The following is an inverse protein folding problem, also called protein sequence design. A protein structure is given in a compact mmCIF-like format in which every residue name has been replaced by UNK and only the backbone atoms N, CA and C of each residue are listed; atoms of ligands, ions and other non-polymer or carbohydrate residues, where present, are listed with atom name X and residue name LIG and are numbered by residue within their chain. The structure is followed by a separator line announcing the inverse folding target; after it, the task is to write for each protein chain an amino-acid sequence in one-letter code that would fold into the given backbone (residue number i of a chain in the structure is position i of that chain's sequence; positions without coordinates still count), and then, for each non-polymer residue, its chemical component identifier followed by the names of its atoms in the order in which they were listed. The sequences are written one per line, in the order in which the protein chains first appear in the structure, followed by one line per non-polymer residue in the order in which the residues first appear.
data_IF_260008065334
#
_entry.id   IF_260008065334
#
_cell.length_a   1.000
_cell.length_b   1.000
_cell.length_c   1.000
_cell.angle_alpha   90.00
_cell.angle_beta   90.00
_cell.angle_gamma   90.00
#
_symmetry.space_group_name_H-M   'P 1'
#
loop_
_entity.id
_entity.type
_entity.pdbx_description
1 polymer ?
#
# COMPACT_ATOMS: atom_id res chain seq x y z
N UNK A 1 -14.67 19.26 -6.42
CA UNK A 1 -14.14 18.29 -6.15
C UNK A 1 -15.20 17.30 -5.36
N UNK A 2 -14.94 15.83 -6.01
CA UNK A 2 -15.86 14.78 -5.92
C UNK A 2 -15.74 14.12 -4.89
N UNK A 3 -17.18 13.67 -3.70
CA UNK A 3 -17.28 13.10 -2.97
C UNK A 3 -17.41 11.68 -3.36
N UNK A 4 -16.62 11.04 -3.62
CA UNK A 4 -16.75 9.48 -4.25
C UNK A 4 -15.26 8.51 -4.09
N UNK A 5 -15.68 7.60 -3.45
CA UNK A 5 -15.32 6.43 -2.85
C UNK A 5 -14.50 6.18 -4.34
N UNK A 6 -13.36 5.32 -4.38
CA UNK A 6 -12.81 4.33 -5.15
C UNK A 6 -13.07 3.56 -6.40
N UNK A 7 -14.10 2.97 -5.20
CA UNK A 7 -15.08 2.36 -5.88
C UNK A 7 -16.42 2.72 -6.93
N UNK A 8 -16.97 3.82 -6.55
CA UNK A 8 -17.85 4.99 -6.95
C UNK A 8 -17.06 5.52 -8.15
N UNK A 9 -15.75 5.86 -8.17
CA UNK A 9 -14.89 6.48 -9.01
C UNK A 9 -15.27 5.41 -10.54
N UNK A 10 -14.56 3.97 -9.92
CA UNK A 10 -14.74 3.02 -11.01
C UNK A 10 -15.71 2.58 -11.37
N UNK A 11 -16.96 2.55 -10.44
CA UNK A 11 -18.31 2.64 -10.97
C UNK A 11 -18.71 3.44 -12.39
N UNK A 12 -18.56 4.86 -12.56
CA UNK A 12 -18.17 5.44 -12.91
C UNK A 12 -17.52 5.83 -14.04
N UNK A 13 -16.57 5.61 -14.40
CA UNK A 13 -15.25 4.81 -15.30
C UNK A 13 -15.85 4.07 -16.11
N UNK A 14 -16.01 2.66 -15.05
CA UNK A 14 -16.80 1.57 -15.91
C UNK A 14 -18.37 1.77 -16.40
N UNK A 15 -18.65 3.04 -16.56
CA UNK A 15 -20.20 2.61 -17.62
C UNK A 15 -19.61 3.78 -18.03
N UNK A 16 -18.87 4.95 -18.07
CA UNK A 16 -18.42 5.65 -19.63
C UNK A 16 -18.10 4.61 -20.23
N UNK A 17 -16.74 3.50 -20.01
CA UNK A 17 -16.16 2.97 -21.16
C UNK A 17 -17.14 1.83 -21.55
N UNK A 18 -18.01 1.04 -21.12
CA UNK A 18 -19.31 0.41 -21.79
C UNK A 18 -19.87 1.08 -22.03
N UNK A 19 -20.53 2.49 -22.43
CA UNK A 19 -20.72 3.43 -23.50
C UNK A 19 -20.04 3.51 -24.48
N UNK A 20 -18.89 3.91 -24.38
CA UNK A 20 -17.58 4.07 -25.59
C UNK A 20 -17.42 2.89 -26.02
N UNK A 21 -17.67 1.61 -25.38
CA UNK A 21 -17.59 0.40 -26.03
C UNK A 21 -18.47 0.16 -26.73
N UNK A 22 -19.97 0.77 -26.56
CA UNK A 22 -21.19 0.44 -27.67
C UNK A 22 -21.67 -0.82 -27.34
N UNK A 23 -21.26 -1.32 -25.74
CA UNK A 23 -21.82 -2.13 -24.91
C UNK A 23 -23.18 -2.18 -24.21
N UNK A 24 -23.19 -0.57 -23.76
CA UNK A 24 -23.89 -0.34 -22.66
C UNK A 24 -24.76 1.31 -23.91
N UNK A 25 -26.04 1.84 -23.82
CA UNK A 25 -26.45 3.07 -24.31
C UNK A 25 -26.61 4.25 -23.31
N UNK A 26 -26.39 5.33 -23.88
CA UNK A 26 -26.34 6.55 -22.26
C UNK A 26 -27.19 6.36 -21.34
N UNK A 27 -28.37 5.97 -21.99
CA UNK A 27 -29.63 5.56 -21.31
C UNK A 27 -30.15 4.20 -21.47
N UNK A 28 -29.77 3.76 -19.61
CA UNK A 28 -30.09 2.31 -19.76
C UNK A 28 -31.01 1.74 -18.09
N UNK A 29 -31.49 0.88 -18.59
CA UNK A 29 -32.29 0.23 -17.15
C UNK A 29 -31.76 -0.89 -16.29
N UNK A 30 -31.90 -0.54 -14.93
CA UNK A 30 -31.35 -1.54 -13.94
C UNK A 30 -32.99 -2.22 -13.22
N UNK A 31 -32.78 -3.20 -12.82
CA UNK A 31 -33.73 -3.96 -12.53
C UNK A 31 -32.88 -4.83 -10.81
N UNK A 32 -33.62 -4.82 -10.23
CA UNK A 32 -32.91 -5.36 -8.66
C UNK A 32 -33.65 -6.81 -8.58
N UNK A 33 -33.41 -7.82 -8.69
CA UNK A 33 -33.71 -9.01 -8.69
C UNK A 33 -33.45 -9.75 -7.58
N UNK A 34 -34.39 -10.48 -6.77
CA UNK A 34 -34.30 -10.83 -5.64
C UNK A 34 -33.19 -12.58 -5.86
N UNK A 35 -32.01 -12.41 -4.95
CA UNK A 35 -31.13 -13.58 -4.91
C UNK A 35 -31.81 -14.73 -4.08
N UNK A 36 -31.74 -16.04 -4.34
CA UNK A 36 -31.87 -17.12 -3.99
C UNK A 36 -31.04 -17.17 -2.24
N UNK A 37 -30.31 -17.00 -2.40
CA UNK A 37 -29.05 -17.74 -1.55
C UNK A 37 -29.06 -16.24 -0.26
N UNK A 38 -29.17 -15.32 -0.57
CA UNK A 38 -29.07 -14.06 0.31
C UNK A 38 -30.15 -12.95 0.63
N UNK A 39 -30.52 -12.30 1.32
CA UNK A 39 -31.33 -11.24 1.54
C UNK A 39 -31.51 -9.83 0.32
N UNK A 40 -30.09 -10.08 0.00
CA UNK A 40 -30.06 -8.82 -0.89
C UNK A 40 -30.74 -9.03 -2.44
N UNK A 41 -30.58 -7.68 -3.29
CA UNK A 41 -31.52 -7.51 -4.44
C UNK A 41 -30.01 -7.24 -5.54
N UNK A 42 -29.67 -7.94 -6.80
CA UNK A 42 -28.51 -8.03 -7.19
C UNK A 42 -29.15 -6.65 -8.37
N UNK A 43 -27.97 -5.78 -9.41
CA UNK A 43 -28.71 -5.28 -10.39
C UNK A 43 -28.37 -6.04 -10.87
N UNK A 44 -29.54 -6.27 -12.44
CA UNK A 44 -29.47 -6.90 -13.45
C UNK A 44 -29.39 -5.48 -14.49
N UNK A 45 -28.53 -5.40 -15.41
CA UNK A 45 -28.84 -4.19 -16.62
C UNK A 45 -29.56 -4.65 -17.88
N UNK A 46 -30.33 -3.90 -18.09
CA UNK A 46 -31.13 -4.64 -18.71
C UNK A 46 -30.97 -4.52 -20.39
N UNK A 47 -30.24 -3.27 -20.78
CA UNK A 47 -29.99 -3.17 -22.09
C UNK A 47 -28.14 -3.64 -22.20
N UNK A 48 -27.37 -4.10 -21.32
CA UNK A 48 -26.14 -4.65 -21.46
C UNK A 48 -25.73 -5.28 -22.43
N UNK A 49 -24.59 -5.06 -23.33
CA UNK A 49 -24.53 -6.36 -24.45
C UNK A 49 -23.31 -6.84 -23.85
N UNK A 50 -22.88 -6.05 -22.90
CA UNK A 50 -21.12 -7.46 -22.55
C UNK A 50 -21.77 -8.65 -22.21
N UNK A 51 -20.57 -9.16 -21.78
CA UNK A 51 -20.76 -10.61 -20.96
C UNK A 51 -21.53 -10.37 -19.28
N UNK A 52 -21.98 -11.75 -18.73
CA UNK A 52 -21.73 -11.57 -17.29
C UNK A 52 -20.82 -11.33 -16.27
N UNK A 53 -19.52 -11.76 -16.78
CA UNK A 53 -18.41 -11.76 -16.40
C UNK A 53 -17.62 -10.27 -16.03
N UNK A 54 -18.08 -9.49 -17.46
CA UNK A 54 -18.01 -8.04 -17.37
C UNK A 54 -18.73 -7.35 -16.85
N UNK A 55 -19.78 -7.38 -16.26
CA UNK A 55 -20.38 -7.34 -15.54
C UNK A 55 -20.45 -7.17 -14.10
N UNK A 56 -19.76 -8.44 -13.83
CA UNK A 56 -19.43 -8.87 -12.10
C UNK A 56 -17.92 -8.56 -11.81
N UNK A 57 -17.63 -7.95 -12.99
CA UNK A 57 -16.17 -7.20 -12.23
C UNK A 57 -16.45 -5.78 -11.70
N UNK A 58 -17.64 -5.27 -11.93
CA UNK A 58 -18.09 -4.12 -10.85
C UNK A 58 -19.49 -4.39 -9.94
N UNK A 59 -19.50 -3.54 -8.80
CA UNK A 59 -20.73 -3.78 -7.82
C UNK A 59 -21.61 -2.52 -8.43
N UNK A 60 -22.35 -2.82 -8.69
CA UNK A 60 -23.89 -1.73 -8.68
C UNK A 60 -24.64 -2.22 -7.96
N UNK A 61 -24.91 -0.81 -7.37
CA UNK A 61 -25.87 -0.67 -6.15
C UNK A 61 -26.63 0.46 -6.69
N UNK A 62 -27.76 0.24 -5.93
CA UNK A 62 -28.84 1.60 -5.04
C UNK A 62 -28.23 2.73 -4.52
N UNK A 63 -27.49 2.41 -3.50
CA UNK A 63 -26.62 3.44 -2.95
C UNK A 63 -25.38 4.20 -3.41
N UNK A 64 -24.91 3.50 -4.40
CA UNK A 64 -23.62 4.03 -5.50
C UNK A 64 -24.48 4.62 -6.66
N UNK A 65 -25.36 4.44 -7.42
CA UNK A 65 -26.26 5.20 -8.16
C UNK A 65 -26.82 6.42 -7.44
N UNK A 66 -27.19 6.61 -6.33
CA UNK A 66 -27.89 7.76 -5.23
C UNK A 66 -26.83 8.91 -5.70
N UNK A 67 -25.43 8.07 -5.33
CA UNK A 67 -24.11 9.33 -5.15
C UNK A 67 -23.85 9.64 -6.39
N UNK A 68 -23.75 8.91 -7.41
CA UNK A 68 -23.24 9.15 -8.81
C UNK A 68 -24.67 10.67 -9.00
N UNK A 69 -25.67 10.22 -8.79
CA UNK A 69 -26.94 11.14 -9.17
C UNK A 69 -26.80 12.16 -8.51
N UNK A 70 -26.49 12.27 -7.08
CA UNK A 70 -26.44 13.98 -6.20
C UNK A 70 -24.84 14.69 -6.61
N UNK A 71 -23.84 14.21 -7.47
CA UNK A 71 -22.72 14.72 -7.55
C UNK A 71 -23.03 15.22 -9.22
N UNK A 72 -24.35 14.68 -9.56
CA UNK A 72 -24.37 14.99 -11.06
C UNK A 72 -23.87 14.39 -12.05
N UNK A 73 -23.77 13.38 -12.23
CA UNK A 73 -22.63 12.34 -12.93
C UNK A 73 -23.61 11.46 -13.45
N UNK A 74 -24.92 10.80 -13.14
CA UNK A 74 -26.18 10.40 -13.40
C UNK A 74 -27.30 10.89 -13.39
N UNK A 75 -28.24 10.80 -13.94
CA UNK A 75 -29.35 11.12 -13.32
C UNK A 75 -30.20 9.49 -13.25
N UNK A 76 -31.46 9.47 -12.66
CA UNK A 76 -31.93 8.30 -12.61
C UNK A 76 -33.26 8.40 -12.35
N UNK A 77 -34.71 7.66 -12.87
CA UNK A 77 -35.62 8.10 -12.22
C UNK A 77 -36.30 6.51 -11.98
N UNK A 78 -36.79 6.15 -10.54
CA UNK A 78 -37.18 5.53 -10.03
C UNK A 78 -38.26 4.91 -10.43
N UNK A 79 -38.39 3.79 -10.51
CA UNK A 79 -39.31 2.95 -10.42
C UNK A 79 -40.50 2.27 -9.27
N UNK A 80 -41.48 2.43 -8.98
CA UNK A 80 -41.53 1.84 -7.62
C UNK A 80 -43.03 0.66 -8.02
N UNK A 81 -43.09 -0.44 -6.77
CA UNK A 81 -44.73 -0.61 -6.63
C UNK A 81 -45.07 -1.06 -5.52
N UNK A 82 -46.29 -0.51 -5.22
CA UNK A 82 -47.08 -0.42 -3.85
C UNK A 82 -47.12 -2.25 -3.15
N UNK A 83 -46.87 -2.48 -2.28
CA UNK A 83 -47.08 -3.43 -2.18
C UNK A 83 -48.41 -3.90 -1.35
N UNK A 84 -48.87 -4.55 -1.27
CA UNK A 84 -50.44 -5.25 -0.26
C UNK A 84 -50.80 -4.15 0.89
N UNK A 85 -49.62 -4.05 1.95
CA UNK A 85 -49.61 -3.19 2.82
C UNK A 85 -49.17 -1.53 2.78
N UNK A 86 -49.46 -1.21 1.26
CA UNK A 86 -48.99 0.21 1.38
C UNK A 86 -47.62 0.42 1.20
N UNK A 87 -46.84 -0.51 0.93
CA UNK A 87 -45.55 0.17 1.42
C UNK A 87 -44.81 -0.21 -0.20
N UNK A 88 -44.14 0.94 -0.55
CA UNK A 88 -43.34 1.37 -1.68
C UNK A 88 -42.23 1.08 -1.82
N UNK A 89 -42.35 -0.01 -2.37
CA UNK A 89 -40.99 -0.70 -2.94
C UNK A 89 -39.67 -0.47 -4.39
N UNK A 90 -38.62 -0.38 -4.79
CA UNK A 90 -37.92 0.26 -5.48
C UNK A 90 -37.77 -0.96 -6.27
N UNK A 91 -38.19 -1.04 -7.88
CA UNK A 91 -37.73 -2.28 -8.74
C UNK A 91 -37.16 -2.61 -9.31
N UNK A 92 -37.07 -0.82 -10.45
CA UNK A 92 -36.00 -0.44 -11.49
C UNK A 92 -35.83 1.27 -11.20
N UNK A 93 -33.97 1.20 -11.94
CA UNK A 93 -33.88 2.56 -12.12
C UNK A 93 -34.14 2.58 -14.00
N UNK A 94 -34.45 3.71 -14.36
CA UNK A 94 -33.67 4.39 -15.84
C UNK A 94 -32.97 5.29 -15.01
N UNK A 95 -31.50 5.05 -15.67
CA UNK A 95 -30.46 5.52 -15.37
C UNK A 95 -30.11 6.22 -16.77
N UNK A 96 -29.24 7.77 -16.94
CA UNK A 96 -28.67 8.32 -18.34
C UNK A 96 -27.30 8.93 -17.31
N UNK A 97 -26.45 8.55 -18.16
CA UNK A 97 -25.22 8.91 -17.81
C UNK A 97 -25.47 10.56 -18.41
N UNK A 98 -24.52 11.51 -17.33
CA UNK A 98 -24.35 12.89 -17.55
C UNK A 98 -23.13 13.43 -18.30
N UNK A 99 -23.08 14.49 -19.02
CA UNK A 99 -22.06 15.13 -19.46
C UNK A 99 -20.75 15.45 -18.66
N UNK A 100 -21.35 15.75 -17.19
CA UNK A 100 -20.63 15.87 -16.06
C UNK A 100 -19.54 14.42 -15.41
N UNK A 101 -20.00 13.19 -16.15
CA UNK A 101 -19.21 12.12 -15.67
C UNK A 101 -18.12 12.20 -16.50
N UNK A 102 -18.41 12.02 -17.52
CA UNK A 102 -17.13 12.70 -18.72
C UNK A 102 -15.80 13.45 -18.10
N UNK A 103 -16.68 14.24 -18.14
CA UNK A 103 -15.85 15.75 -17.44
C UNK A 103 -15.07 15.07 -16.28
N UNK A 104 -15.69 14.63 -14.82
CA UNK A 104 -15.04 14.32 -13.70
C UNK A 104 -13.87 13.06 -13.54
N UNK A 105 -14.89 12.03 -14.55
CA UNK A 105 -13.26 11.19 -15.00
C UNK A 105 -12.35 11.79 -16.08
N UNK A 106 -12.52 12.66 -16.64
CA UNK A 106 -11.32 13.47 -17.43
C UNK A 106 -10.82 14.74 -16.20
N UNK A 107 -11.62 15.12 -15.54
CA UNK A 107 -10.68 15.65 -14.12
C UNK A 107 -10.55 14.54 -12.95
N UNK A 108 -10.26 13.69 -13.05
CA UNK A 108 -10.49 12.16 -12.23
C UNK A 108 -10.73 12.63 -11.05
N UNK A 109 -11.85 13.12 -10.76
CA UNK A 109 -13.04 13.43 -9.77
C UNK A 109 -12.21 14.29 -8.60
N UNK A 110 -11.66 15.27 -8.90
CA UNK A 110 -10.79 15.69 -7.99
C UNK A 110 -10.22 15.57 -6.65
N UNK A 111 -10.25 14.41 -6.22
CA UNK A 111 -10.23 14.09 -4.83
C UNK A 111 -8.61 14.28 -4.66
N UNK A 112 -8.46 14.36 -3.05
CA UNK A 112 -6.98 14.64 -2.29
C UNK A 112 -6.53 13.14 -1.69
N UNK A 113 -5.76 12.75 -1.81
CA UNK A 113 -5.36 11.68 -2.64
C UNK A 113 -4.42 10.38 -1.08
N UNK A 114 -4.79 9.56 -1.05
CA UNK A 114 -4.60 8.24 0.75
C UNK A 114 -3.80 7.37 0.15
N UNK A 115 -3.05 7.39 -0.97
CA UNK A 115 -2.00 6.68 -1.20
C UNK A 115 -0.78 6.06 -0.13
N UNK A 116 -0.62 7.21 1.15
CA UNK A 116 0.33 7.68 2.21
C UNK A 116 -0.05 6.02 2.95
N UNK A 117 -1.09 5.68 3.15
CA UNK A 117 -1.61 4.63 3.77
C UNK A 117 -0.48 3.06 3.58
N UNK A 118 -0.10 3.30 2.54
CA UNK A 118 0.47 1.93 1.72
C UNK A 118 2.06 2.74 2.25
N UNK A 119 2.60 3.84 2.65
CA UNK A 119 3.78 4.17 2.66
C UNK A 119 3.82 4.24 4.30
N UNK A 120 2.98 4.01 5.06
CA UNK A 120 2.78 4.08 6.50
C UNK A 120 3.33 2.49 6.90
N UNK A 121 2.86 1.31 6.40
CA UNK A 121 2.79 0.09 6.44
C UNK A 121 3.85 -0.39 5.79
N UNK A 122 5.48 -0.08 5.55
CA UNK A 122 6.39 -0.89 4.98
C UNK A 122 6.43 -2.02 4.76
N UNK A 123 6.16 -2.76 5.51
CA UNK A 123 6.10 -3.99 5.65
C UNK A 123 4.81 -5.05 4.51
N UNK A 124 4.13 -4.51 4.70
CA UNK A 124 2.49 -4.73 3.08
C UNK A 124 3.25 -4.66 1.82
N UNK A 125 3.88 -3.71 1.85
CA UNK A 125 4.91 -3.74 0.70
C UNK A 125 6.55 -3.65 0.67
N UNK A 126 6.83 -5.04 0.32
CA UNK A 126 8.60 -4.80 0.59
C UNK A 126 8.93 -4.82 -0.82
N UNK A 127 8.29 -4.07 -2.30
CA UNK A 127 9.03 -4.03 -3.30
C UNK A 127 10.31 -3.19 -3.09
N UNK A 128 10.59 -2.17 -3.05
CA UNK A 128 11.18 -1.17 -2.12
C UNK A 128 12.51 -1.30 -1.22
N UNK A 129 12.43 -2.72 -0.71
CA UNK A 129 13.01 -3.47 0.53
C UNK A 129 14.66 -3.93 -0.35
N UNK A 130 15.91 -3.87 0.63
CA UNK A 130 17.16 -3.98 -0.15
C UNK A 130 16.93 -5.41 -0.80
N UNK A 131 17.87 -5.70 -1.74
CA UNK A 131 17.37 -6.76 -2.05
C UNK A 131 17.50 -8.20 -0.77
N UNK A 132 19.13 -7.75 -0.15
CA UNK A 132 20.00 -8.56 0.85
C UNK A 132 18.69 -9.01 2.03
N UNK A 133 17.91 -7.98 2.15
CA UNK A 133 16.99 -7.92 3.47
C UNK A 133 15.78 -9.26 2.73
N UNK A 134 15.77 -8.81 1.50
CA UNK A 134 14.66 -9.69 0.73
C UNK A 134 14.40 -11.21 0.44
N UNK A 135 16.23 -11.43 -0.05
CA UNK A 135 16.42 -12.55 0.31
C UNK A 135 17.27 -13.30 2.06
N UNK A 136 17.01 -12.71 2.43
CA UNK A 136 18.35 -13.22 3.68
C UNK A 136 17.49 -12.83 4.91
N UNK A 137 16.53 -12.34 4.94
CA UNK A 137 15.53 -11.75 6.21
C UNK A 137 14.14 -12.39 6.13
N UNK A 138 13.25 -12.18 5.37
CA UNK A 138 12.37 -12.02 4.65
C UNK A 138 11.79 -14.30 4.55
N UNK A 139 12.98 -15.20 4.12
CA UNK A 139 12.41 -16.58 4.18
C UNK A 139 12.32 -17.20 5.11
N UNK A 140 13.22 -16.57 6.42
CA UNK A 140 13.16 -16.54 7.96
C UNK A 140 12.17 -16.64 8.64
N UNK A 141 10.81 -14.99 7.97
CA UNK A 141 9.74 -15.56 8.48
C UNK A 141 8.73 -16.35 8.28
N UNK A 142 8.85 -16.45 6.55
CA UNK A 142 8.10 -17.76 6.44
C UNK A 142 7.48 -18.51 6.38
N UNK A 143 8.35 -19.29 7.65
CA UNK A 143 8.05 -20.11 8.42
C UNK A 143 6.65 -20.24 9.35
N UNK A 144 6.68 -18.71 9.79
CA UNK A 144 5.42 -18.64 10.55
C UNK A 144 5.66 -17.23 11.54
N UNK A 145 4.58 -16.06 10.79
CA UNK A 145 5.19 -14.74 11.56
C UNK A 145 4.96 -15.07 13.28
N UNK A 146 4.51 -16.06 13.89
CA UNK A 146 4.30 -15.82 15.42
C UNK A 146 5.59 -16.52 16.34
N UNK A 147 6.22 -16.91 15.65
CA UNK A 147 7.33 -18.16 16.06
C UNK A 147 8.57 -16.48 16.55
N UNK A 148 8.74 -16.14 18.06
CA UNK A 148 9.73 -15.06 18.19
C UNK A 148 11.48 -15.47 17.67
N UNK A 149 11.63 -17.06 17.85
CA UNK A 149 12.98 -17.28 17.33
C UNK A 149 13.39 -16.63 16.07
N UNK A 150 12.26 -16.93 15.31
CA UNK A 150 12.18 -16.28 13.69
C UNK A 150 12.62 -14.92 13.42
N UNK A 151 11.78 -14.24 14.02
CA UNK A 151 12.22 -12.66 14.14
C UNK A 151 13.65 -12.81 14.91
N UNK A 152 13.48 -12.60 15.69
CA UNK A 152 15.35 -13.19 16.34
C UNK A 152 16.12 -13.01 14.89
N UNK A 153 16.47 -14.23 14.68
CA UNK A 153 17.04 -14.97 13.81
C UNK A 153 17.09 -13.66 12.50
N UNK A 154 15.44 -13.03 11.69
CA UNK A 154 15.64 -12.16 10.87
C UNK A 154 16.53 -10.54 11.74
N UNK A 155 16.41 -10.07 12.69
CA UNK A 155 16.87 -8.91 13.46
C UNK A 155 18.05 -9.72 12.95
N UNK A 156 18.76 -10.48 13.78
CA UNK A 156 20.36 -10.86 13.61
C UNK A 156 20.64 -11.27 12.35
N UNK A 157 19.93 -11.21 11.04
CA UNK A 157 20.23 -11.15 9.90
C UNK A 157 20.63 -10.20 9.20
N UNK A 158 19.07 -9.33 9.36
CA UNK A 158 19.43 -7.78 9.35
C UNK A 158 20.24 -6.82 9.77
N UNK A 159 21.04 -7.15 10.78
CA UNK A 159 22.29 -6.27 11.35
C UNK A 159 23.84 -6.90 10.73
N UNK A 160 23.54 -8.25 10.46
CA UNK A 160 25.01 -8.58 9.35
C UNK A 160 24.89 -7.93 8.37
N UNK A 161 23.62 -7.90 7.57
CA UNK A 161 23.70 -7.19 6.08
C UNK A 161 24.10 -5.81 6.47
N UNK A 162 23.60 -5.10 7.68
CA UNK A 162 23.87 -3.55 7.73
C UNK A 162 25.68 -3.17 7.96
N UNK A 163 26.46 -4.32 8.63
CA UNK A 163 27.34 -4.41 8.92
C UNK A 163 28.19 -4.78 7.30
N UNK A 164 27.74 -5.59 6.78
CA UNK A 164 28.49 -5.63 6.04
C UNK A 164 28.62 -4.66 4.56
N UNK A 165 27.37 -4.16 4.49
CA UNK A 165 27.37 -2.75 3.72
C UNK A 165 27.82 -1.87 4.30
N UNK A 166 28.22 -1.21 5.47
CA UNK A 166 28.90 -0.27 6.27
C UNK A 166 30.33 -0.81 5.90
N UNK A 167 31.24 -2.02 5.59
CA UNK A 167 32.29 -2.37 5.30
C UNK A 167 32.43 -2.48 3.79
N UNK A 168 31.63 -2.28 3.05
CA UNK A 168 31.46 -2.10 1.48
C UNK A 168 32.11 -0.88 1.03
N UNK A 169 30.73 -0.42 1.76
CA UNK A 169 30.75 1.71 1.38
C UNK A 169 31.99 2.56 1.85
N UNK A 170 32.50 1.59 3.33
CA UNK A 170 33.82 2.15 3.97
C UNK A 170 34.93 1.71 3.04
N UNK A 171 35.29 0.67 2.12
CA UNK A 171 36.06 0.18 1.67
C UNK A 171 36.92 0.16 2.69
N UNK A 172 36.57 -0.89 3.67
CA UNK A 172 37.10 -1.46 5.03
C UNK A 172 37.48 -3.49 4.90
N UNK A 173 38.44 -3.53 4.04
CA UNK A 173 38.63 -4.90 3.96
C UNK A 173 38.49 -6.06 5.37
N UNK A 174 39.58 -5.05 6.74
CA UNK A 174 40.01 -6.27 7.98
C UNK A 174 38.91 -6.39 8.52
N UNK A 175 38.84 -7.60 8.57
CA UNK A 175 37.72 -8.76 9.37
C UNK A 175 37.54 -8.76 10.38
N UNK A 176 38.26 -8.19 11.48
CA UNK A 176 38.62 -8.12 13.15
C UNK A 176 38.69 -6.64 13.05
N UNK A 177 38.26 -5.51 12.43
CA UNK A 177 37.47 -4.51 12.43
C UNK A 177 35.66 -4.43 12.69
N UNK A 178 35.55 -4.47 13.54
CA UNK A 178 34.10 -4.64 13.89
C UNK A 178 32.88 -3.90 15.03
N UNK A 179 32.01 -3.82 14.96
CA UNK A 179 30.85 -2.95 15.85
C UNK A 179 31.44 -1.36 16.16
N UNK A 180 31.65 -0.66 16.92
CA UNK A 180 32.05 0.67 16.95
C UNK A 180 33.45 1.13 16.67
N UNK A 181 34.26 0.10 16.31
CA UNK A 181 35.71 0.41 15.32
C UNK A 181 35.11 0.52 14.16
N UNK A 182 34.50 -0.04 13.50
CA UNK A 182 33.92 -0.09 12.13
C UNK A 182 33.23 0.96 11.65
N UNK A 183 32.14 1.41 12.87
CA UNK A 183 31.86 3.10 12.42
C UNK A 183 32.68 3.58 12.72
N UNK A 184 33.25 3.80 13.48
CA UNK A 184 34.35 5.26 13.76
C UNK A 184 35.13 5.08 12.55
N UNK A 185 35.87 3.84 12.10
CA UNK A 185 36.22 4.27 10.80
C UNK A 185 35.79 4.52 9.31
N UNK A 186 34.17 4.31 9.31
CA UNK A 186 33.62 5.26 8.44
C UNK A 186 33.79 6.36 8.47
N UNK A 187 33.31 6.56 9.27
CA UNK A 187 32.75 8.02 10.14
C UNK A 187 32.87 8.80 10.93
N UNK A 188 34.84 8.74 11.62
CA UNK A 188 35.30 9.49 12.37
C UNK A 188 35.54 10.91 11.06
N UNK A 189 36.00 11.71 12.29
CA UNK A 189 36.71 12.89 10.94
C UNK A 189 37.86 13.12 10.04
N UNK A 190 38.67 11.73 10.33
CA UNK A 190 39.50 10.58 9.83
C UNK A 190 38.85 9.68 9.17
N UNK A 191 37.74 9.55 9.03
CA UNK A 191 37.03 8.01 8.38
C UNK A 191 37.18 8.46 7.13
N UNK A 192 36.66 6.89 6.55
CA UNK A 192 36.50 6.60 4.64
C UNK A 192 35.41 7.52 4.30
N UNK A 193 34.78 7.82 4.83
CA UNK A 193 33.36 8.87 4.36
C UNK A 193 33.72 10.47 4.61
N UNK A 194 34.64 10.66 5.53
CA UNK A 194 34.42 11.91 6.39
C UNK A 194 34.90 12.49 5.14
N UNK A 195 35.00 12.99 4.18
CA UNK A 195 34.78 13.76 2.77
C UNK A 195 33.36 14.11 2.47
N UNK A 196 32.82 13.02 2.77
CA UNK A 196 31.04 13.20 2.07
C UNK A 196 30.40 14.68 2.94
N UNK A 197 30.89 14.50 4.14
CA UNK A 197 30.21 15.63 4.96
C UNK A 197 31.01 16.89 4.77
N UNK A 198 30.24 17.69 4.25
CA UNK A 198 30.91 19.71 4.59
C UNK A 198 30.16 19.86 6.43
N UNK A 199 29.74 19.40 6.72
CA UNK A 199 29.31 19.84 8.06
C UNK A 199 29.63 18.45 8.88
N UNK A 200 30.46 19.20 10.03
CA UNK A 200 31.20 17.93 11.14
C UNK A 200 29.72 17.20 11.97
N UNK A 201 28.51 18.08 12.22
CA UNK A 201 27.84 17.71 13.00
C UNK A 201 26.87 16.62 12.37
N UNK A 202 26.57 16.67 10.87
CA UNK A 202 25.98 15.57 10.13
C UNK A 202 26.49 14.77 10.03
N UNK A 203 28.06 14.34 9.71
CA UNK A 203 28.72 13.39 10.03
C UNK A 203 28.80 12.87 11.03
N UNK A 204 29.20 13.40 12.56
CA UNK A 204 28.78 12.70 14.31
C UNK A 204 27.11 12.40 14.04
N UNK A 205 26.48 13.10 13.59
CA UNK A 205 24.76 12.45 13.73
C UNK A 205 25.04 10.69 12.62
N UNK A 206 25.51 10.87 11.69
CA UNK A 206 25.79 9.24 10.95
C UNK A 206 26.27 8.55 12.32
N UNK A 207 27.78 9.23 12.70
CA UNK A 207 28.55 8.34 13.22
C UNK A 207 27.99 7.65 14.80
N UNK A 208 27.34 8.60 15.18
CA UNK A 208 26.50 8.04 16.66
C UNK A 208 25.18 7.31 16.42
N UNK A 209 24.50 7.02 15.63
CA UNK A 209 23.25 6.56 14.75
C UNK A 209 23.78 5.43 14.46
N UNK A 210 24.95 5.12 13.71
CA UNK A 210 25.19 3.34 12.91
C UNK A 210 25.79 2.92 14.28
N UNK A 211 26.75 3.62 15.44
CA UNK A 211 26.97 3.25 16.08
C UNK A 211 25.90 2.73 17.25
N UNK A 212 25.50 3.40 17.93
CA UNK A 212 23.93 3.28 18.59
C UNK A 212 23.20 1.69 18.25
N UNK A 213 23.32 1.44 16.69
CA UNK A 213 22.33 0.44 16.59
C UNK A 213 23.17 -0.91 17.10
N UNK A 214 24.38 -0.55 15.88
CA UNK A 214 25.40 -1.87 16.51
C UNK A 214 25.46 -2.22 17.80
N UNK A 215 25.82 -1.30 18.73
CA UNK A 215 25.72 -1.00 20.02
C UNK A 215 24.63 -1.76 20.79
N UNK A 216 22.82 -1.41 20.35
CA UNK A 216 22.25 -1.67 21.03
C UNK A 216 20.90 -2.57 20.60
N UNK A 217 21.48 -3.65 18.88
CA UNK A 217 20.82 -4.45 18.46
C UNK A 217 21.44 -5.66 17.80
N UNK A 218 22.95 -5.16 17.73
CA UNK A 218 23.76 -5.90 16.72
C UNK A 218 24.51 -6.46 17.80
N UNK A 219 25.08 -5.65 18.88
CA UNK A 219 25.32 -6.26 20.01
C UNK A 219 24.77 -7.53 21.06
N UNK A 220 23.77 -7.13 21.54
CA UNK A 220 23.09 -7.92 22.58
C UNK A 220 22.58 -9.27 21.34
N UNK A 221 22.34 -9.06 20.11
CA UNK A 221 21.67 -10.47 19.28
C UNK A 221 22.97 -10.98 18.62
N UNK A 222 24.13 -10.53 19.22
CA UNK A 222 25.27 -11.07 19.01
C UNK A 222 25.63 -11.95 20.21
N UNK A 223 25.23 -11.67 21.57
CA UNK A 223 25.51 -12.50 22.86
C UNK A 223 24.58 -12.92 23.81
N UNK A 224 23.24 -12.45 23.35
CA UNK A 224 21.77 -13.28 23.79
C UNK A 224 20.85 -13.37 23.38
N UNK A 225 19.83 -14.01 23.34
CA UNK A 225 18.65 -14.58 22.97
C UNK A 225 17.66 -13.48 23.19
N UNK A 226 17.29 -12.39 22.12
CA UNK A 226 16.62 -11.06 22.32
C UNK A 226 15.45 -11.53 21.35
N UNK A 227 14.01 -12.13 22.19
CA UNK A 227 12.85 -12.98 21.31
C UNK A 227 12.34 -11.95 21.20
N UNK A 228 12.46 -10.77 20.17
CA UNK A 228 11.23 -9.65 20.04
C UNK A 228 9.98 -9.95 19.71
N UNK A 229 9.26 -9.30 19.72
CA UNK A 229 7.96 -9.09 19.32
C UNK A 229 8.23 -9.17 17.67
N UNK A 230 6.66 -9.60 16.84
CA UNK A 230 6.85 -9.20 15.85
C UNK A 230 6.84 -8.05 15.47
N UNK A 231 6.01 -6.91 16.06
CA UNK A 231 6.12 -5.53 16.00
C UNK A 231 7.61 -5.14 15.91
N UNK A 232 8.28 -5.05 16.77
CA UNK A 232 9.76 -4.86 16.77
C UNK A 232 10.69 -5.83 16.27
N UNK A 233 10.50 -6.47 15.63
CA UNK A 233 11.23 -7.40 15.02
C UNK A 233 11.13 -6.40 13.71
N UNK A 234 9.75 -6.76 13.24
CA UNK A 234 9.58 -5.89 11.78
C UNK A 234 9.71 -4.52 11.84
N UNK A 235 10.17 -3.38 12.65
CA UNK A 235 10.37 -2.19 12.85
C UNK A 235 11.59 -1.95 13.12
N UNK A 236 12.13 -3.43 13.18
CA UNK A 236 13.75 -3.04 12.87
C UNK A 236 14.24 -3.30 11.41
N UNK A 237 13.67 -4.43 11.21
CA UNK A 237 13.95 -4.62 9.58
C UNK A 237 13.70 -3.37 8.51
N UNK A 238 12.36 -2.56 8.85
CA UNK A 238 11.81 -1.41 8.51
C UNK A 238 13.30 -0.29 8.34
N UNK A 239 13.74 -0.32 9.67
CA UNK A 239 14.45 0.81 9.78
C UNK A 239 16.12 0.32 9.53
N UNK A 240 16.55 -1.15 9.48
CA UNK A 240 17.43 -1.14 8.55
C UNK A 240 17.33 -1.33 7.52
N UNK A 241 16.42 -1.36 6.69
CA UNK A 241 15.56 -0.86 5.20
C UNK A 241 16.73 0.67 4.96
N UNK A 242 16.37 1.27 5.75
CA UNK A 242 15.94 3.01 5.74
C UNK A 242 17.51 3.21 5.95
N UNK A 243 18.55 2.54 6.68
CA UNK A 243 19.99 2.54 6.88
C UNK A 243 20.64 2.20 5.83
N UNK A 244 20.60 1.30 5.01
CA UNK A 244 20.76 0.93 4.65
C UNK A 244 21.00 2.10 2.80
N UNK A 245 19.56 2.31 2.66
CA UNK A 245 19.59 3.40 1.67
C UNK A 245 20.48 4.89 1.96
N UNK A 246 20.38 4.98 3.53
CA UNK A 246 21.54 6.16 3.89
C UNK A 246 22.97 6.04 3.64
N UNK A 247 23.03 4.69 3.63
CA UNK A 247 24.87 4.43 3.35
C UNK A 247 24.85 4.47 2.24
N UNK A 248 24.41 3.91 0.71
CA UNK A 248 24.25 3.92 -0.42
C UNK A 248 24.10 5.34 -1.21
N UNK A 249 23.50 6.80 -0.26
CA UNK A 249 23.68 7.52 -1.06
C UNK A 249 24.88 8.41 -0.53
N UNK A 250 25.89 7.87 0.39
CA UNK A 250 27.35 8.25 0.33
C UNK A 250 28.00 7.66 -0.23
N UNK A 251 27.87 6.78 -1.24
CA UNK A 251 29.08 5.88 -1.98
C UNK A 251 29.61 7.29 -2.91
#
# INVERSE_FOLDING_TARGET
MYNLTNQQKDLVRWLVQKIQEGKLNEEFGIMWVPTFDAPSLEAVMLDFKGTDEELSEISITQGALNVLAENKLIHCDIVYKIDKSGRQNETARKCTVMGKAYEAIDADFSAPDTSFITHLTPLADISNFDEQLKKRCLPILGAGSSDSMLWDSAVRTAGVILEERLRDVGSISDPNCTGSALVNNVFSDKGTLASKFTVASERQGYRDLYAGIVGTFRNPSAHRLVDPSPEEGGAFIVFVNLLLSKLEALR
#
